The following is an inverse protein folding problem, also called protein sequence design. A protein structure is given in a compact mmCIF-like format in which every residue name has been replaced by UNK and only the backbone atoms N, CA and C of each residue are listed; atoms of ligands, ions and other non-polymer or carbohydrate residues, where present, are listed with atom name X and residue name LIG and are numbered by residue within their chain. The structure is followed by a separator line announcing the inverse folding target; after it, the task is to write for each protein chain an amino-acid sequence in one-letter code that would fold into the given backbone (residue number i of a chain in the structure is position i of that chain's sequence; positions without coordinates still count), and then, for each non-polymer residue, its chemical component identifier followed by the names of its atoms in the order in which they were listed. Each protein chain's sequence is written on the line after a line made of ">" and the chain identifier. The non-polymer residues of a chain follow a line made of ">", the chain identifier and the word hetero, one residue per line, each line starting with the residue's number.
data_IF_510249111399
#
_entry.id   IF_510249111399
#
_cell.length_a   1.000
_cell.length_b   1.000
_cell.length_c   1.000
_cell.angle_alpha   90.00
_cell.angle_beta   90.00
_cell.angle_gamma   90.00
#
_symmetry.space_group_name_H-M   'P 1'
#
loop_
_entity.id
_entity.type
_entity.pdbx_description
1 polymer ?
#
# COMPACT_ATOMS: atom_id res chain seq x y z
N UNK A 1 -11.31 -20.00 -10.52
CA UNK A 1 -11.21 -18.94 -9.64
C UNK A 1 -11.18 -19.51 -8.33
N UNK A 2 -10.48 -19.80 -7.39
CA UNK A 2 -11.24 -20.68 -6.13
C UNK A 2 -11.72 -18.82 -5.21
N UNK A 3 -12.90 -19.38 -4.52
CA UNK A 3 -13.75 -18.33 -4.45
C UNK A 3 -13.10 -18.25 -2.80
N UNK A 4 -12.33 -17.03 -2.65
CA UNK A 4 -11.22 -16.54 -1.43
C UNK A 4 -12.18 -16.00 -0.53
N UNK A 5 -12.49 -16.40 0.46
CA UNK A 5 -13.12 -15.99 1.74
C UNK A 5 -12.45 -14.55 2.29
N UNK A 6 -12.27 -13.74 2.15
CA UNK A 6 -11.52 -12.40 2.33
C UNK A 6 -11.77 -12.23 4.06
N UNK A 7 -12.80 -12.55 4.40
CA UNK A 7 -13.18 -12.08 6.10
C UNK A 7 -12.28 -13.31 6.57
N UNK A 8 -12.30 -14.67 6.56
CA UNK A 8 -11.37 -15.37 6.96
C UNK A 8 -9.57 -14.94 7.27
N UNK A 9 -9.07 -14.68 5.43
CA UNK A 9 -7.81 -14.22 5.40
C UNK A 9 -8.07 -13.34 6.47
N UNK A 10 -8.73 -11.88 6.52
CA UNK A 10 -8.52 -10.76 7.39
C UNK A 10 -8.62 -11.08 8.97
N UNK A 11 -9.36 -12.36 9.20
CA UNK A 11 -9.70 -12.67 10.24
C UNK A 11 -8.17 -13.41 10.68
N UNK A 12 -7.41 -13.95 10.01
CA UNK A 12 -6.19 -15.36 10.05
C UNK A 12 -5.31 -13.62 10.43
N UNK A 13 -5.07 -12.72 9.75
CA UNK A 13 -3.92 -12.30 9.98
C UNK A 13 -3.96 -10.76 11.16
N UNK A 14 -5.04 -10.84 11.79
CA UNK A 14 -5.57 -9.94 12.99
C UNK A 14 -5.54 -10.71 13.84
N UNK A 15 -5.51 -12.45 14.23
CA UNK A 15 -5.57 -13.56 14.93
C UNK A 15 -3.87 -13.31 15.32
N UNK A 16 -3.18 -13.70 14.20
CA UNK A 16 -1.59 -13.69 14.00
C UNK A 16 -1.17 -12.84 14.58
N UNK A 17 -1.17 -11.50 14.48
CA UNK A 17 -0.95 -10.14 15.36
C UNK A 17 -1.54 -10.25 16.62
N UNK A 18 -2.70 -10.29 17.20
CA UNK A 18 -2.75 -10.59 18.50
C UNK A 18 -1.80 -11.69 19.21
N UNK A 19 -1.41 -12.95 18.68
CA UNK A 19 -1.06 -13.60 19.02
C UNK A 19 0.68 -13.25 19.55
N UNK A 20 0.69 -12.48 19.43
CA UNK A 20 2.66 -12.21 19.38
C UNK A 20 2.52 -12.07 20.59
N UNK A 21 3.44 -12.76 21.00
CA UNK A 21 4.36 -12.27 22.62
C UNK A 21 5.66 -11.26 22.04
N UNK A 22 5.31 -9.94 22.69
CA UNK A 22 6.32 -8.81 22.18
C UNK A 22 7.92 -9.07 22.64
N UNK A 23 7.74 -9.83 24.06
CA UNK A 23 8.54 -10.44 25.08
C UNK A 23 10.01 -11.80 24.25
N UNK A 24 9.06 -12.68 23.23
CA UNK A 24 9.61 -13.32 22.82
C UNK A 24 9.88 -12.97 21.13
N UNK A 25 9.05 -12.41 20.54
CA UNK A 25 9.23 -12.09 19.57
C UNK A 25 9.58 -9.87 19.29
N UNK A 26 10.63 -9.85 19.70
CA UNK A 26 10.88 -8.21 20.26
C UNK A 26 11.40 -7.91 19.13
N UNK A 27 11.59 -8.03 17.93
CA UNK A 27 11.87 -7.61 16.86
C UNK A 27 10.88 -7.95 15.17
N UNK A 28 11.15 -6.53 14.03
CA UNK A 28 9.57 -6.80 12.96
C UNK A 28 10.17 -8.48 11.99
N UNK A 29 11.44 -8.44 12.22
CA UNK A 29 11.45 -9.99 10.94
C UNK A 29 10.77 -11.32 12.01
N UNK A 30 11.22 -11.54 13.74
CA UNK A 30 10.21 -12.53 14.47
C UNK A 30 9.12 -12.25 14.15
N UNK A 31 8.99 -11.29 14.46
CA UNK A 31 6.86 -10.99 14.54
C UNK A 31 6.77 -11.53 12.85
N UNK A 32 7.16 -11.26 12.05
CA UNK A 32 7.05 -11.20 10.51
C UNK A 32 6.77 -12.64 10.38
N UNK A 33 7.64 -13.55 10.74
CA UNK A 33 8.39 -14.97 10.56
C UNK A 33 7.06 -15.53 11.23
N UNK A 34 6.80 -15.56 12.72
CA UNK A 34 5.64 -16.10 14.06
C UNK A 34 4.48 -15.65 13.43
N UNK A 35 3.80 -14.65 12.52
CA UNK A 35 2.42 -14.39 11.76
C UNK A 35 2.49 -15.30 10.75
N UNK A 36 3.94 -15.42 9.74
CA UNK A 36 3.93 -16.41 8.48
C UNK A 36 3.25 -17.92 8.70
N UNK A 37 4.22 -18.46 10.26
CA UNK A 37 4.28 -19.83 10.74
C UNK A 37 2.68 -19.72 11.08
N UNK A 38 2.25 -19.01 11.48
CA UNK A 38 0.49 -19.15 12.81
C UNK A 38 -0.17 -19.17 11.34
N UNK A 39 -0.03 -18.61 10.10
CA UNK A 39 -1.31 -18.45 9.03
C UNK A 39 -0.33 -19.60 8.40
N UNK A 40 0.01 -20.45 8.41
CA UNK A 40 0.67 -21.27 7.63
C UNK A 40 0.05 -22.86 7.80
N UNK A 41 -0.07 -22.36 9.23
CA UNK A 41 -0.53 -23.59 10.02
C UNK A 41 -1.96 -23.68 10.28
N UNK A 42 -2.68 -22.82 10.43
CA UNK A 42 -4.35 -22.45 10.16
C UNK A 42 -5.01 -23.65 9.44
N UNK A 43 -5.41 -24.25 10.07
CA UNK A 43 -6.25 -25.18 9.27
C UNK A 43 -7.83 -24.78 9.17
N UNK A 44 -8.13 -23.96 9.31
CA UNK A 44 -9.42 -23.21 8.66
C UNK A 44 -9.31 -22.82 7.29
N UNK A 45 -8.41 -22.37 7.00
CA UNK A 45 -7.77 -21.83 5.73
C UNK A 45 -7.58 -22.81 4.67
N UNK A 46 -8.09 -22.71 3.20
CA UNK A 46 -7.62 -23.12 2.59
C UNK A 46 -6.01 -22.90 1.61
N UNK A 47 -5.29 -23.32 0.93
CA UNK A 47 -4.08 -23.18 0.24
C UNK A 47 -4.21 -21.65 -0.59
N UNK A 48 -4.93 -21.10 -1.20
CA UNK A 48 -5.20 -20.53 -1.85
C UNK A 48 -5.82 -19.40 -0.65
N UNK A 49 -6.14 -19.24 0.46
CA UNK A 49 -6.42 -18.15 1.47
C UNK A 49 -5.16 -18.14 2.53
N UNK A 50 -4.39 -18.80 2.47
CA UNK A 50 -2.79 -18.93 3.24
C UNK A 50 -2.01 -17.92 2.34
N UNK A 51 -2.01 -18.28 0.50
CA UNK A 51 -1.32 -17.55 -0.07
C UNK A 51 -1.78 -16.28 -0.12
N UNK A 52 -3.00 -15.74 -0.10
CA UNK A 52 -3.74 -14.30 -0.23
C UNK A 52 -3.18 -13.96 1.16
N UNK A 53 -3.36 -14.41 2.16
CA UNK A 53 -3.04 -13.74 3.82
C UNK A 53 -1.57 -13.60 4.15
N UNK A 54 -0.68 -14.51 3.13
CA UNK A 54 0.77 -14.25 3.24
C UNK A 54 1.26 -12.77 2.22
N UNK A 55 0.37 -12.78 1.16
CA UNK A 55 0.60 -11.74 0.00
C UNK A 55 0.15 -10.22 0.62
N UNK A 56 -0.55 -10.50 1.54
CA UNK A 56 -1.07 -9.07 2.16
C UNK A 56 -0.14 -9.22 3.57
N UNK A 57 0.63 -10.10 4.39
CA UNK A 57 1.27 -10.15 5.38
C UNK A 57 2.90 -9.54 4.62
N UNK A 58 3.14 -9.87 3.64
CA UNK A 58 4.74 -9.29 3.10
C UNK A 58 4.28 -7.89 2.70
N UNK A 59 3.11 -7.22 2.38
CA UNK A 59 2.84 -6.20 1.77
C UNK A 59 3.13 -5.11 2.98
N UNK A 60 2.48 -5.47 4.09
CA UNK A 60 2.11 -4.52 5.45
C UNK A 60 4.18 -5.26 6.05
N UNK A 61 4.71 -6.08 5.92
CA UNK A 61 6.29 -6.17 6.59
C UNK A 61 6.98 -4.61 5.73
N UNK A 62 6.66 -5.02 4.25
CA UNK A 62 7.48 -4.00 3.81
C UNK A 62 6.96 -2.72 3.89
N UNK A 63 6.36 -2.26 4.19
CA UNK A 63 5.73 -1.12 4.48
C UNK A 63 6.19 -0.24 5.94
N UNK A 64 6.03 -1.50 6.85
CA UNK A 64 6.53 -1.49 8.34
C UNK A 64 7.88 -1.59 8.28
N UNK A 65 8.96 -2.09 7.38
CA UNK A 65 10.41 -1.86 7.34
C UNK A 65 10.55 -0.44 6.88
N UNK A 66 10.07 0.03 5.77
CA UNK A 66 10.41 1.35 5.41
C UNK A 66 9.86 2.66 6.44
N UNK A 67 8.86 2.25 7.20
CA UNK A 67 8.13 2.93 8.19
C UNK A 67 8.82 3.10 9.39
N UNK A 68 9.31 2.22 10.27
CA UNK A 68 10.89 2.72 10.91
C UNK A 68 11.58 2.13 10.59
N UNK A 69 12.16 2.46 9.15
CA UNK A 69 13.84 2.24 8.41
C UNK A 69 14.81 1.41 9.18
N UNK A 70 13.65 -0.01 9.50
CA UNK A 70 14.70 -0.83 9.81
C UNK A 70 14.43 -1.61 8.96
N UNK A 71 15.67 -3.36 9.38
CA UNK A 71 15.54 -4.09 8.49
C UNK A 71 16.76 -4.29 7.16
N UNK A 72 16.85 -5.63 7.01
CA UNK A 72 18.05 -5.89 5.78
C UNK A 72 17.50 -4.68 4.39
N UNK A 73 18.49 -3.85 4.50
CA UNK A 73 18.30 -3.18 2.80
C UNK A 73 18.84 -4.33 1.67
N UNK A 74 18.48 -3.43 0.61
CA UNK A 74 18.69 -4.44 -0.87
C UNK A 74 19.21 -3.74 -2.10
N UNK A 75 20.49 -3.87 -2.67
CA UNK A 75 20.26 -2.55 -3.84
C UNK A 75 19.20 -3.56 -5.24
N UNK A 76 18.49 -2.48 -5.41
CA UNK A 76 17.27 -3.20 -6.38
C UNK A 76 17.79 -2.60 -7.61
N UNK A 77 18.13 -3.19 -8.75
CA UNK A 77 18.66 -3.54 -9.84
C UNK A 77 18.62 -2.25 -10.61
N UNK A 78 16.80 -1.90 -10.78
CA UNK A 78 16.55 -0.87 -11.76
C UNK A 78 17.27 0.97 -11.57
N UNK A 79 17.61 0.84 -10.02
CA UNK A 79 18.03 2.28 -9.85
C UNK A 79 19.37 2.38 -8.77
N UNK A 80 19.47 1.51 -8.59
CA UNK A 80 21.19 0.98 -8.07
C UNK A 80 21.35 1.67 -6.28
N UNK A 81 19.72 2.04 -5.85
CA UNK A 81 19.44 2.50 -4.56
C UNK A 81 19.38 0.71 -3.65
N UNK A 82 19.84 1.11 -2.71
CA UNK A 82 19.62 0.62 -1.25
C UNK A 82 18.17 0.68 -0.70
N UNK A 83 17.03 -0.60 -1.21
CA UNK A 83 15.56 0.02 -0.76
C UNK A 83 15.74 -1.35 0.57
N UNK A 84 14.71 -0.61 1.32
CA UNK A 84 14.00 -1.54 2.28
C UNK A 84 13.06 -2.53 1.99
N UNK A 85 12.16 -2.27 0.94
CA UNK A 85 10.91 -3.07 0.63
C UNK A 85 11.52 -4.07 -0.41
N UNK A 86 10.90 -5.32 -0.21
CA UNK A 86 11.00 -6.40 -0.88
C UNK A 86 10.01 -7.07 -2.58
N UNK A 87 9.20 -6.27 -2.02
CA UNK A 87 8.04 -6.80 -3.11
C UNK A 87 8.44 -5.09 -4.41
N UNK A 88 8.81 -4.26 -3.88
CA UNK A 88 8.86 -3.06 -4.39
C UNK A 88 10.58 -2.46 -3.84
N UNK A 89 10.65 -0.77 -4.83
CA UNK A 89 11.47 -0.69 -4.47
C UNK A 89 10.71 1.22 -4.29
N UNK A 90 10.97 1.75 -3.09
CA UNK A 90 10.47 3.25 -2.56
C UNK A 90 10.89 4.08 -3.23
N UNK A 91 12.15 3.86 -3.94
CA UNK A 91 12.76 5.19 -4.53
C UNK A 91 12.58 5.42 -5.63
N UNK A 92 12.72 3.96 -6.26
CA UNK A 92 12.29 4.17 -8.12
C UNK A 92 10.56 4.63 -7.93
N UNK A 93 9.68 4.61 -6.90
CA UNK A 93 7.91 5.09 -7.03
C UNK A 93 8.22 6.90 -6.81
N UNK A 94 8.88 6.95 -5.83
CA UNK A 94 9.15 8.56 -5.36
C UNK A 94 9.68 9.13 -6.62
N UNK A 95 10.97 8.80 -7.80
CA UNK A 95 11.46 9.50 -8.48
C UNK A 95 10.38 9.65 -9.66
N UNK A 96 9.50 7.71 -9.91
CA UNK A 96 8.48 8.00 -11.18
C UNK A 96 7.30 9.56 -10.99
N UNK A 97 7.19 9.32 -9.63
CA UNK A 97 5.91 10.07 -8.76
C UNK A 97 6.17 11.78 -9.37
N UNK A 98 7.79 11.95 -9.15
CA UNK A 98 8.38 13.32 -9.35
C UNK A 98 8.77 13.38 -10.25
N UNK A 99 8.93 12.42 -11.68
CA UNK A 99 8.87 12.96 -12.52
C UNK A 99 7.85 13.60 -13.95
N UNK A 100 6.48 12.98 -12.78
CA UNK A 100 5.48 13.41 -13.53
C UNK A 100 4.64 14.82 -12.71
N UNK A 101 5.36 15.54 -11.63
CA UNK A 101 4.86 16.01 -11.30
C UNK A 101 4.62 17.86 -12.03
N UNK A 102 5.13 17.90 -13.39
CA UNK A 102 4.87 18.41 -14.67
C UNK A 102 3.67 18.63 -15.12
N UNK A 103 3.21 17.52 -15.18
CA UNK A 103 1.87 16.66 -15.74
C UNK A 103 0.82 17.22 -15.60
N UNK A 104 0.69 17.33 -14.35
CA UNK A 104 -0.52 18.05 -13.85
C UNK A 104 -0.40 19.16 -12.92
N UNK A 105 -2.17 19.83 -12.35
CA UNK A 105 -1.52 21.13 -11.19
C UNK A 105 -2.99 21.17 -10.93
N UNK A 106 -3.21 21.30 -9.42
CA UNK A 106 -4.63 21.86 -9.38
C UNK A 106 -4.99 22.98 -9.26
N UNK A 107 -4.36 24.16 -10.35
CA UNK A 107 -4.60 25.65 -10.40
C UNK A 107 -4.12 25.74 -8.38
N UNK A 108 -3.77 25.30 -7.53
CA UNK A 108 -3.43 25.62 -6.34
C UNK A 108 -1.96 25.50 -5.79
N UNK A 109 -1.43 26.04 -5.73
CA UNK A 109 0.01 25.88 -5.76
C UNK A 109 0.33 25.18 -4.03
N UNK A 110 -0.72 25.75 -3.27
CA UNK A 110 -0.63 24.90 -2.07
C UNK A 110 -1.10 23.57 -1.88
N UNK A 111 -2.09 23.35 -3.00
CA UNK A 111 -2.45 21.72 -2.71
C UNK A 111 -1.33 20.81 -3.46
N UNK A 112 -1.16 21.85 -4.07
CA UNK A 112 0.31 21.30 -5.77
C UNK A 112 1.65 20.72 -4.90
N UNK A 113 1.65 21.53 -3.72
CA UNK A 113 3.31 21.68 -2.93
C UNK A 113 3.20 20.34 -1.93
N UNK A 114 1.46 20.52 -1.31
CA UNK A 114 1.59 19.43 -0.17
C UNK A 114 1.07 17.67 -0.67
N UNK A 115 0.87 17.84 -1.81
CA UNK A 115 1.03 16.49 -2.51
C UNK A 115 1.96 16.35 -2.99
N UNK A 116 2.34 16.92 -3.73
CA UNK A 116 4.04 16.73 -4.09
C UNK A 116 4.84 16.38 -3.12
N UNK A 117 4.82 16.95 -1.82
CA UNK A 117 5.80 16.25 -0.79
C UNK A 117 5.34 15.13 -0.44
N UNK A 118 3.92 14.99 -0.04
CA UNK A 118 3.03 13.55 0.54
C UNK A 118 3.86 12.51 -0.81
N UNK A 119 3.79 12.87 -1.82
CA UNK A 119 4.23 11.87 -2.98
C UNK A 119 6.06 11.49 -2.74
N UNK A 120 6.65 12.48 -2.08
CA UNK A 120 7.96 12.51 -2.42
C UNK A 120 8.06 11.08 -0.64
N UNK A 121 7.02 11.61 0.04
CA UNK A 121 7.32 10.31 1.30
C UNK A 121 6.55 9.20 0.95
N UNK A 122 5.91 9.18 0.29
CA UNK A 122 5.41 7.99 -0.45
C UNK A 122 6.14 6.36 0.51
N UNK A 123 5.00 5.67 0.80
CA UNK A 123 5.97 4.48 1.49
C UNK A 123 5.18 3.25 1.28
N UNK A 124 4.23 3.17 0.50
CA UNK A 124 3.75 1.96 -0.48
C UNK A 124 3.10 2.31 -1.80
N UNK A 125 2.98 1.75 -2.60
CA UNK A 125 2.31 2.13 -3.87
C UNK A 125 0.66 2.44 -3.14
N UNK A 126 -0.21 1.09 -2.41
CA UNK A 126 -1.25 1.35 -2.46
C UNK A 126 -1.78 2.74 -1.22
N UNK A 127 -0.55 3.88 -0.73
CA UNK A 127 -0.99 4.67 0.23
C UNK A 127 -0.25 6.05 -0.44
N UNK A 128 -0.25 5.79 -2.05
CA UNK A 128 0.37 7.10 -2.43
C UNK A 128 -0.60 8.36 -2.49
N UNK A 129 -0.78 9.32 -1.73
CA UNK A 129 -1.51 10.35 -2.26
C UNK A 129 -1.76 10.76 -3.78
N UNK A 130 -2.38 10.88 -4.22
CA UNK A 130 -3.07 10.88 -5.82
C UNK A 130 -3.78 12.33 -6.25
N UNK A 131 -3.22 12.95 -7.27
CA UNK A 131 -3.94 14.02 -7.48
C UNK A 131 -5.22 13.38 -8.97
N UNK A 132 -5.76 13.33 -8.60
CA UNK A 132 -7.49 12.99 -10.03
C UNK A 132 -7.87 14.09 -10.62
N UNK A 133 -7.14 13.84 -12.13
CA UNK A 133 -8.27 15.32 -12.90
C UNK A 133 -9.69 14.81 -12.94
N UNK A 134 -10.38 16.01 -12.96
CA UNK A 134 -11.62 15.93 -12.72
C UNK A 134 -12.26 15.47 -14.35
N UNK A 135 -11.65 15.37 -15.28
CA UNK A 135 -12.33 14.81 -16.39
C UNK A 135 -11.71 12.76 -16.33
N UNK A 136 -10.97 12.88 -15.08
CA UNK A 136 -11.14 10.81 -14.84
C UNK A 136 -12.19 10.37 -14.41
N UNK A 137 -13.13 11.38 -13.90
CA UNK A 137 -14.31 10.99 -12.66
C UNK A 137 -15.70 11.03 -13.50
N UNK A 138 -16.63 9.67 -13.45
CA UNK A 138 -17.42 9.27 -14.35
C UNK A 138 -18.66 9.39 -13.43
N UNK A 139 -19.93 9.02 -13.68
CA UNK A 139 -20.82 8.97 -12.91
C UNK A 139 -21.23 10.65 -11.79
N UNK A 140 -20.64 10.99 -11.81
CA UNK A 140 -20.74 12.10 -10.96
C UNK A 140 -22.27 12.48 -10.56
N UNK A 141 -22.88 12.40 -9.28
CA UNK A 141 -24.06 12.49 -8.62
C UNK A 141 -23.84 13.20 -7.79
N UNK A 142 -25.13 14.27 -7.11
CA UNK A 142 -24.88 14.96 -6.34
C UNK A 142 -25.36 13.76 -5.07
N UNK A 143 -24.85 13.98 -3.79
CA UNK A 143 -24.86 13.24 -2.29
C UNK A 143 -25.79 13.90 -1.63
N UNK A 144 -25.12 15.30 -1.09
CA UNK A 144 -25.80 15.83 -0.02
C UNK A 144 -25.22 17.26 -0.50
N UNK A 145 -25.45 18.01 0.90
CA UNK A 145 -25.03 19.45 1.59
C UNK A 145 -25.01 19.48 2.77
N UNK A 146 -24.06 20.49 3.26
CA UNK A 146 -23.38 20.48 4.36
C UNK A 146 -22.24 21.11 5.18
N UNK A 147 -22.40 22.03 6.43
CA UNK A 147 -21.36 22.59 6.62
C UNK A 147 -21.61 23.84 5.33
N UNK A 148 -20.09 23.72 4.85
CA UNK A 148 -19.30 24.91 3.52
C UNK A 148 -19.42 24.32 2.55
N UNK A 149 -19.80 22.83 1.90
CA UNK A 149 -19.67 22.08 0.68
C UNK A 149 -21.14 21.40 0.56
N UNK A 150 -21.30 21.50 -0.92
CA UNK A 150 -21.60 20.15 -1.30
C UNK A 150 -20.79 18.69 -1.93
N UNK A 151 -21.26 17.34 -1.35
CA UNK A 151 -20.76 16.52 -1.70
C UNK A 151 -21.38 15.19 -2.71
N UNK A 152 -20.33 14.93 -3.42
CA UNK A 152 -20.45 14.12 -4.88
C UNK A 152 -20.28 12.77 -4.44
N UNK A 153 -20.65 12.04 -4.94
CA UNK A 153 -20.05 10.52 -5.58
C UNK A 153 -19.62 10.46 -6.55
N UNK A 154 -18.67 9.72 -6.89
CA UNK A 154 -17.84 9.79 -8.53
C UNK A 154 -17.24 8.46 -8.35
N UNK A 155 -17.40 7.25 -9.64
CA UNK A 155 -16.61 6.71 -10.14
C UNK A 155 -15.06 7.13 -10.92
N UNK A 156 -14.44 7.11 -10.09
CA UNK A 156 -13.02 7.01 -10.63
C UNK A 156 -12.59 5.70 -11.61
N UNK A 157 -12.24 6.54 -13.38
CA UNK A 157 -11.89 5.52 -14.28
C UNK A 157 -10.89 4.92 -14.28
N UNK A 158 -9.92 5.41 -13.96
CA UNK A 158 -8.05 4.52 -13.65
C UNK A 158 -8.23 3.46 -12.79
N UNK A 159 -8.86 3.97 -11.67
CA UNK A 159 -8.86 3.46 -10.40
C UNK A 159 -7.63 4.07 -9.68
N UNK A 160 -7.32 3.21 -8.25
CA UNK A 160 -6.39 3.41 -7.50
C UNK A 160 -4.73 2.38 -7.86
N UNK A 161 -3.39 3.14 -7.48
CA UNK A 161 -2.84 1.58 -7.23
C UNK A 161 -2.46 0.85 -6.08
N UNK A 162 -2.55 -0.12 -7.00
CA UNK A 162 -2.65 -1.26 -6.03
C UNK A 162 -1.42 -1.79 -5.59
N UNK A 163 -0.18 -2.00 -6.87
CA UNK A 163 0.56 -2.59 -6.44
C UNK A 163 1.35 -1.96 -7.85
N UNK A 164 2.70 -2.09 -7.54
CA UNK A 164 3.71 -0.97 -8.41
C UNK A 164 4.45 -2.54 -9.09
N UNK A 165 4.25 -1.82 -10.61
CA UNK A 165 5.17 -3.05 -11.83
C UNK A 165 5.95 -1.75 -12.55
N UNK A 166 7.21 -2.12 -12.59
CA UNK A 166 8.08 -1.51 -13.10
C UNK A 166 8.27 -1.11 -14.53
N UNK A 167 7.29 -2.29 -15.04
CA UNK A 167 7.26 -2.28 -16.80
C UNK A 167 6.13 -2.10 -17.63
N UNK A 168 5.05 -1.54 -16.32
CA UNK A 168 3.86 -1.00 -16.88
C UNK A 168 3.74 0.71 -16.66
N UNK A 169 5.07 1.18 -15.56
CA UNK A 169 5.11 2.18 -15.13
C UNK A 169 6.21 3.31 -15.62
#
# INVERSE_FOLDING_TARGET
>A
MSNIRNELVFAALEESYFLIDYNIHNGLDKRYEFMQQTILADETLTNDEKYEAIKKLNKYHDFVKILYNEGKKRIYENCQEECLATLYCEYCIRNYLKAKFSNWTSGNNNIDNLIQKCQMESLSPNKIVEWIPYNNLQNINYLTKGGCSEIYTADWISGQYYEWNSEEQ
#
